data_IF_760778643284
#
_entry.id   IF_760778643284
#
_cell.length_a   1.000
_cell.length_b   1.000
_cell.length_c   1.000
_cell.angle_alpha   90.00
_cell.angle_beta   90.00
_cell.angle_gamma   90.00
#
_symmetry.space_group_name_H-M   'P 1'
#
loop_
_entity.id
_entity.type
_entity.pdbx_description
1 polymer ?
#
# COMPACT_ATOMS: atom_id res chain seq x y z
N UNK A 1 -35.26 -12.27 3.62
CA UNK A 1 -34.36 -11.62 3.65
C UNK A 1 -33.56 -11.41 5.12
N UNK A 2 -34.11 -11.64 6.25
CA UNK A 2 -33.26 -11.89 7.42
C UNK A 2 -31.76 -12.97 7.53
N UNK A 3 -32.35 -13.69 7.14
CA UNK A 3 -30.91 -14.88 6.87
C UNK A 3 -30.27 -14.94 5.71
N UNK A 4 -30.19 -13.61 4.68
CA UNK A 4 -29.61 -13.30 3.28
C UNK A 4 -28.93 -12.28 3.84
N UNK A 5 -28.83 -11.45 5.07
CA UNK A 5 -27.78 -10.39 4.84
C UNK A 5 -26.88 -11.20 5.67
N UNK A 6 -26.37 -11.91 6.81
CA UNK A 6 -25.27 -12.28 7.29
C UNK A 6 -24.42 -12.90 5.80
N UNK A 7 -24.71 -13.76 5.14
CA UNK A 7 -24.29 -14.51 4.37
C UNK A 7 -23.85 -13.23 3.23
N UNK A 8 -24.68 -12.33 2.89
CA UNK A 8 -24.20 -11.44 2.06
C UNK A 8 -23.29 -10.08 2.37
N UNK A 9 -22.80 -9.97 3.88
CA UNK A 9 -22.09 -9.62 4.38
C UNK A 9 -20.64 -10.71 4.62
N UNK A 10 -20.87 -11.31 4.28
CA UNK A 10 -19.76 -12.70 4.50
C UNK A 10 -19.10 -12.58 2.83
N UNK A 11 -20.25 -12.81 1.73
CA UNK A 11 -19.40 -12.31 0.51
C UNK A 11 -18.68 -11.31 0.08
N UNK A 12 -19.44 -10.11 0.77
CA UNK A 12 -18.99 -9.06 0.38
C UNK A 12 -17.36 -8.74 1.03
N UNK A 13 -16.88 -9.32 2.04
CA UNK A 13 -15.86 -9.30 2.78
C UNK A 13 -15.22 -10.03 2.15
N UNK A 14 -15.61 -11.17 1.81
CA UNK A 14 -14.14 -12.10 1.38
C UNK A 14 -14.03 -11.39 0.31
N UNK A 15 -14.98 -10.94 -0.61
CA UNK A 15 -14.28 -9.90 -2.05
C UNK A 15 -13.47 -8.98 -1.92
N UNK A 16 -13.86 -8.16 -0.37
CA UNK A 16 -12.89 -7.11 -0.22
C UNK A 16 -11.35 -7.67 0.27
N UNK A 17 -11.48 -8.28 0.75
CA UNK A 17 -10.42 -9.21 1.05
C UNK A 17 -9.03 -10.07 -0.08
N UNK A 18 -10.17 -10.51 -0.81
CA UNK A 18 -9.54 -11.17 -1.97
C UNK A 18 -9.28 -10.06 -3.34
N UNK A 19 -10.02 -9.31 -3.96
CA UNK A 19 -9.95 -8.68 -4.80
C UNK A 19 -8.70 -7.33 -4.84
N UNK A 20 -8.50 -6.83 -3.72
CA UNK A 20 -7.29 -5.75 -4.28
C UNK A 20 -6.13 -6.75 -3.77
N UNK A 21 -5.57 -7.30 -3.04
CA UNK A 21 -4.59 -8.06 -2.89
C UNK A 21 -4.11 -8.47 -4.35
N UNK A 22 -5.04 -9.47 -5.10
CA UNK A 22 -4.94 -10.18 -6.31
C UNK A 22 -4.99 -9.03 -7.46
N UNK A 23 -5.56 -8.45 -7.60
CA UNK A 23 -5.36 -6.81 -8.55
C UNK A 23 -3.61 -6.72 -8.59
N UNK A 24 -3.45 -6.41 -7.28
CA UNK A 24 -1.96 -5.82 -7.04
C UNK A 24 -1.16 -6.57 -7.53
N UNK A 25 -1.46 -8.00 -6.81
CA UNK A 25 -0.35 -9.23 -7.49
C UNK A 25 -0.20 -9.11 -9.13
N UNK A 26 -1.18 -9.18 -9.92
CA UNK A 26 -1.42 -9.42 -10.75
C UNK A 26 -0.49 -8.78 -11.82
N UNK A 27 -0.61 -6.68 -11.44
CA UNK A 27 -0.18 -5.81 -11.53
C UNK A 27 1.42 -5.66 -11.46
N UNK A 28 1.57 -6.34 -10.44
CA UNK A 28 3.00 -6.37 -9.74
C UNK A 28 4.23 -6.63 -10.58
N UNK A 29 4.04 -7.52 -11.37
CA UNK A 29 5.11 -8.04 -12.38
C UNK A 29 5.47 -6.70 -13.63
N UNK A 30 4.38 -5.99 -13.63
CA UNK A 30 4.46 -5.19 -15.06
C UNK A 30 5.29 -3.63 -14.32
N UNK A 31 4.43 -3.36 -13.14
CA UNK A 31 5.30 -2.26 -12.48
C UNK A 31 6.97 -2.33 -12.02
N UNK A 32 6.88 -3.62 -11.67
CA UNK A 32 8.29 -3.81 -11.24
C UNK A 32 8.99 -3.76 -12.36
N UNK A 33 8.92 -4.35 -13.22
CA UNK A 33 9.79 -4.21 -14.78
C UNK A 33 10.14 -2.57 -15.22
N UNK A 34 8.73 -1.77 -14.94
CA UNK A 34 8.98 -0.49 -15.80
C UNK A 34 9.88 0.32 -14.34
N UNK A 35 9.82 -0.22 -13.16
CA UNK A 35 10.20 0.43 -12.05
C UNK A 35 11.86 0.06 -12.19
N UNK A 36 12.60 -1.27 -12.96
CA UNK A 36 13.31 -1.61 -12.79
C UNK A 36 14.41 -0.83 -14.22
N UNK A 37 13.78 0.02 -14.44
CA UNK A 37 14.19 1.34 -16.02
C UNK A 37 15.64 1.52 -15.20
N UNK A 38 16.62 2.00 -16.24
CA UNK A 38 17.82 2.40 -15.39
C UNK A 38 17.45 3.95 -15.64
N UNK A 39 16.43 4.85 -16.40
CA UNK A 39 16.61 5.97 -16.24
C UNK A 39 15.76 6.34 -14.68
N UNK A 40 14.77 5.67 -13.95
CA UNK A 40 14.39 5.74 -12.88
C UNK A 40 15.10 5.49 -11.91
N UNK A 41 16.47 5.03 -12.27
CA UNK A 41 17.19 5.02 -11.01
C UNK A 41 17.92 6.24 -11.20
N UNK A 42 18.49 6.74 -12.57
CA UNK A 42 19.33 7.85 -12.55
C UNK A 42 18.42 8.98 -12.28
N UNK A 43 16.80 9.22 -12.04
CA UNK A 43 16.45 9.95 -11.42
C UNK A 43 16.08 10.30 -10.62
N UNK A 44 15.80 9.03 -9.46
CA UNK A 44 16.14 8.67 -7.83
C UNK A 44 17.49 9.39 -7.35
N UNK A 45 18.27 8.82 -8.40
CA UNK A 45 19.60 9.46 -7.46
C UNK A 45 19.97 11.02 -7.69
N UNK A 46 19.64 11.60 -8.88
CA UNK A 46 19.69 12.96 -9.31
C UNK A 46 18.80 13.50 -7.94
N UNK A 47 17.63 12.78 -7.70
CA UNK A 47 16.80 13.20 -6.48
C UNK A 47 17.34 13.41 -5.47
N UNK A 48 18.32 12.46 -4.79
CA UNK A 48 18.93 12.13 -3.72
C UNK A 48 20.14 13.53 -3.91
N UNK A 49 20.64 13.30 -4.95
CA UNK A 49 21.91 14.29 -4.93
C UNK A 49 21.35 15.24 -4.30
N UNK A 50 19.96 16.63 -5.07
CA UNK A 50 19.73 17.32 -5.06
C UNK A 50 19.70 17.61 -3.67
N UNK A 51 18.60 16.95 -2.86
CA UNK A 51 18.47 16.60 -1.60
C UNK A 51 19.44 16.78 -0.57
N UNK A 52 20.65 16.01 -0.96
CA UNK A 52 22.05 16.07 -0.08
C UNK A 52 22.56 17.74 -0.30
N UNK A 53 22.81 18.46 -2.04
CA UNK A 53 23.07 19.75 -1.88
C UNK A 53 22.09 20.66 -0.89
N UNK A 54 20.75 20.51 -1.11
CA UNK A 54 20.08 21.44 0.08
C UNK A 54 20.34 21.05 1.66
N UNK A 55 20.55 20.04 2.13
CA UNK A 55 21.00 19.69 3.36
C UNK A 55 22.35 20.44 4.08
N UNK A 56 23.29 20.58 2.87
CA UNK A 56 24.44 20.84 3.30
C UNK A 56 24.66 22.20 3.29
N UNK A 57 23.96 23.02 2.60
CA UNK A 57 23.36 24.55 2.62
C UNK A 57 22.86 24.69 4.43
N UNK A 58 23.80 25.50 5.04
CA UNK A 58 22.71 26.01 6.38
C UNK A 58 22.19 26.69 6.62
N UNK A 59 20.88 26.86 6.26
CA UNK A 59 19.59 27.12 6.50
C UNK A 59 18.54 26.68 7.28
N UNK A 60 17.95 27.52 7.55
CA UNK A 60 17.16 27.53 8.43
C UNK A 60 16.42 25.78 8.61
N UNK A 61 16.04 25.31 7.03
CA UNK A 61 15.28 24.21 7.04
C UNK A 61 16.46 23.26 6.22
N UNK A 62 16.65 22.00 7.23
CA UNK A 62 17.82 20.91 6.45
C UNK A 62 16.41 20.26 6.01
N UNK A 63 16.62 19.90 4.60
CA UNK A 63 16.19 18.72 3.99
C UNK A 63 16.59 17.50 4.45
N UNK A 64 16.06 16.15 4.62
CA UNK A 64 16.71 15.25 5.14
C UNK A 64 17.15 14.27 3.89
N UNK A 65 17.93 13.52 3.58
CA UNK A 65 18.51 12.99 2.55
C UNK A 65 17.36 11.60 2.28
N UNK A 66 17.00 10.71 1.75
CA UNK A 66 16.47 9.60 1.84
C UNK A 66 17.55 8.38 2.44
N UNK A 67 16.93 7.72 2.77
CA UNK A 67 18.05 6.44 3.02
C UNK A 67 18.04 5.38 1.94
N UNK A 68 16.87 5.46 1.64
CA UNK A 68 17.02 3.97 0.52
C UNK A 68 17.74 4.31 -0.81
N UNK A 69 18.69 3.62 -1.30
CA UNK A 69 19.34 3.27 -2.31
C UNK A 69 18.88 3.48 -3.79
N UNK A 70 17.44 2.60 -3.72
CA UNK A 70 16.33 2.48 -4.93
C UNK A 70 15.19 3.09 -4.67
N UNK A 71 14.22 3.42 -5.68
CA UNK A 71 12.87 3.89 -5.72
C UNK A 71 11.99 3.43 -4.37
N UNK A 72 11.64 4.22 -3.64
CA UNK A 72 10.73 3.26 -2.79
C UNK A 72 9.86 3.10 -3.02
N UNK A 73 8.83 3.39 -4.18
CA UNK A 73 7.86 2.54 -4.66
C UNK A 73 8.55 0.92 -4.76
N UNK A 74 9.84 0.91 -5.76
CA UNK A 74 10.37 -0.71 -6.16
C UNK A 74 10.20 -1.30 -5.25
N UNK A 75 11.29 -0.70 -3.97
CA UNK A 75 11.51 -1.40 -2.33
C UNK A 75 10.20 -2.15 -1.71
N UNK A 76 9.23 -0.82 -1.48
CA UNK A 76 7.48 -1.62 -1.32
C UNK A 76 7.29 -2.72 -1.78
N UNK A 77 7.03 -2.36 -3.47
CA UNK A 77 6.17 -3.91 -4.24
C UNK A 77 7.13 -5.00 -4.12
N UNK A 78 8.70 -4.73 -4.23
CA UNK A 78 9.58 -5.83 -4.41
C UNK A 78 9.65 -6.93 -2.85
N UNK A 79 10.02 -5.82 -1.57
CA UNK A 79 10.66 -6.16 -0.42
C UNK A 79 8.58 -6.53 0.73
N UNK A 80 7.99 -5.24 0.80
CA UNK A 80 6.93 -5.03 1.52
C UNK A 80 5.74 -5.96 0.94
N UNK A 81 5.26 -6.20 0.00
CA UNK A 81 4.07 -6.31 -0.51
C UNK A 81 3.31 -7.37 0.38
N UNK A 82 3.83 -8.50 1.03
CA UNK A 82 3.07 -9.22 1.67
C UNK A 82 3.11 -8.85 3.01
N UNK A 83 3.62 -7.59 3.85
CA UNK A 83 3.66 -7.01 4.52
C UNK A 83 2.43 -6.08 4.49
N UNK A 84 1.58 -5.54 3.23
CA UNK A 84 1.04 -4.81 2.83
C UNK A 84 -0.75 -5.56 2.57
N UNK A 85 -0.34 -6.89 2.50
CA UNK A 85 -1.61 -7.93 2.10
C UNK A 85 -1.97 -8.40 3.41
N UNK A 86 -0.83 -8.10 4.86
CA UNK A 86 -1.17 -8.51 5.82
C UNK A 86 -1.94 -7.77 6.58
N UNK A 87 -1.13 -6.31 6.49
CA UNK A 87 -1.93 -5.25 7.18
C UNK A 87 -3.34 -4.70 6.68
N UNK A 88 -3.40 -4.99 5.20
CA UNK A 88 -4.59 -4.85 4.42
C UNK A 88 -5.63 -5.90 5.24
N UNK A 89 -5.70 -7.03 5.08
CA UNK A 89 -6.09 -8.21 5.74
C UNK A 89 -6.59 -8.06 7.35
N UNK A 90 -5.77 -7.58 8.13
CA UNK A 90 -6.39 -7.33 9.38
C UNK A 90 -7.00 -6.39 9.66
N UNK A 91 -6.26 -4.60 9.54
CA UNK A 91 -7.07 -3.77 9.29
C UNK A 91 -8.61 -3.74 8.87
N UNK A 92 -9.02 -3.82 7.33
CA UNK A 92 -9.99 -4.42 6.50
C UNK A 92 -10.89 -5.20 7.75
N UNK A 93 -10.34 -6.48 7.95
CA UNK A 93 -10.84 -7.15 8.69
C UNK A 93 -11.69 -6.99 10.35
N UNK A 94 -10.94 -5.74 10.90
CA UNK A 94 -11.25 -5.03 11.94
C UNK A 94 -12.35 -4.54 11.76
N UNK A 95 -12.39 -3.15 10.90
CA UNK A 95 -13.32 -2.23 10.64
C UNK A 95 -14.30 -2.96 9.79
N UNK A 96 -14.48 -3.64 9.31
CA UNK A 96 -15.31 -4.87 8.50
C UNK A 96 -16.43 -5.71 9.61
N UNK A 97 -15.42 -5.73 10.51
CA UNK A 97 -16.24 -6.55 11.59
C UNK A 97 -17.38 -5.72 12.66
N UNK A 98 -16.30 -4.54 12.92
CA UNK A 98 -16.91 -3.71 13.60
C UNK A 98 -18.67 -2.76 12.94
N UNK A 99 -17.99 -2.47 11.49
CA UNK A 99 -19.07 -1.84 10.57
C UNK A 99 -20.27 -3.06 10.70
N UNK A 100 -20.30 -4.26 10.54
CA UNK A 100 -21.29 -5.44 9.86
C UNK A 100 -21.91 -5.49 11.44
N UNK A 101 -21.10 -5.51 12.43
CA UNK A 101 -22.19 -5.71 14.09
C UNK A 101 -22.65 -4.14 13.88
N UNK A 102 -22.46 -2.97 13.61
CA UNK A 102 -23.46 -2.05 13.48
C UNK A 102 -24.72 -2.10 12.38
N UNK A 103 -24.39 -2.67 10.87
CA UNK A 103 -25.03 -2.87 10.33
C UNK A 103 -26.55 -4.07 10.71
N UNK A 104 -25.76 -4.81 11.85
CA UNK A 104 -26.55 -6.34 12.18
C UNK A 104 -27.83 -5.78 12.95
N UNK A 105 -27.09 -4.79 13.96
CA UNK A 105 -27.40 -4.34 15.23
C UNK A 105 -28.69 -2.82 14.80
N UNK A 106 -28.77 -2.26 13.63
CA UNK A 106 -29.79 -1.38 12.95
C UNK A 106 -30.88 -1.96 12.12
N UNK A 107 -30.58 -3.63 11.61
CA UNK A 107 -31.14 -4.08 11.06
C UNK A 107 -31.95 -4.63 11.79
N UNK A 108 -31.89 -5.27 12.97
CA UNK A 108 -32.34 -6.40 13.85
C UNK A 108 -33.34 -5.76 14.60
#
# INVERSE_FOLDING_TARGET
MRQALPTGLFVVWVLLMVLPPYALWTLRGSWLADLDSPNIQAEWNEFRNDMQKQSDMSGPVQHKVPKSAEPPLRVWLRDYFWLAVVAWAVLASVLFGFFGIAVLGVTK
#
